data_IF_514598276361
#
_entry.id   IF_514598276361
#
_cell.length_a   1.000
_cell.length_b   1.000
_cell.length_c   1.000
_cell.angle_alpha   90.00
_cell.angle_beta   90.00
_cell.angle_gamma   90.00
#
_symmetry.space_group_name_H-M   'P 1'
#
loop_
_entity.id
_entity.type
_entity.pdbx_description
1 polymer ?
#
# COMPACT_ATOMS: atom_id res chain seq x y z
N UNK A 1 3.73 -12.80 1.26
CA UNK A 1 4.22 -12.86 2.43
C UNK A 1 3.56 -13.32 3.97
N UNK A 2 3.73 -14.00 5.00
CA UNK A 2 3.60 -14.04 5.96
C UNK A 2 3.21 -12.80 6.92
N UNK A 3 2.68 -12.84 7.69
CA UNK A 3 2.55 -11.64 9.09
C UNK A 3 1.28 -10.84 9.10
N UNK A 4 1.50 -10.53 10.21
CA UNK A 4 0.80 -9.12 10.49
C UNK A 4 0.26 -7.84 9.98
N UNK A 5 -0.47 -7.03 9.37
CA UNK A 5 -0.50 -6.04 8.87
C UNK A 5 -1.10 -4.87 9.69
N UNK A 6 -0.70 -4.03 10.11
CA UNK A 6 -0.31 -3.36 11.87
C UNK A 6 -1.59 -1.87 10.71
N UNK A 7 -1.80 -1.64 9.73
CA UNK A 7 -2.68 -0.48 9.72
C UNK A 7 -1.82 0.49 9.77
N UNK A 8 -2.14 2.25 9.04
CA UNK A 8 -1.39 3.51 8.86
C UNK A 8 -1.32 4.05 10.33
N UNK A 9 -2.26 4.03 11.29
CA UNK A 9 -2.37 4.34 12.74
C UNK A 9 -1.55 3.46 13.01
N UNK A 10 -0.54 3.13 13.32
CA UNK A 10 0.94 1.99 13.93
C UNK A 10 1.64 2.90 13.34
N UNK A 11 1.70 2.93 12.08
CA UNK A 11 3.24 3.11 11.55
C UNK A 11 2.89 5.14 11.53
N UNK A 12 2.10 5.92 10.96
CA UNK A 12 1.91 7.04 11.06
C UNK A 12 1.72 7.89 12.27
N UNK A 13 1.81 6.94 13.66
CA UNK A 13 1.52 8.14 14.52
C UNK A 13 2.59 9.39 14.95
N UNK A 14 2.30 10.17 15.57
CA UNK A 14 2.81 11.28 16.07
C UNK A 14 4.36 11.16 16.27
N UNK A 15 4.51 9.84 17.15
CA UNK A 15 6.13 9.18 17.68
C UNK A 15 6.47 8.55 16.68
N UNK A 16 6.31 8.32 15.38
CA UNK A 16 6.86 7.57 14.46
C UNK A 16 6.70 8.46 13.36
N UNK A 17 6.20 7.83 12.12
CA UNK A 17 5.91 8.87 10.71
C UNK A 17 5.01 9.52 10.42
N UNK A 18 4.47 9.62 11.03
CA UNK A 18 3.57 11.10 11.57
C UNK A 18 3.96 12.75 12.02
N UNK A 19 5.29 12.42 12.20
CA UNK A 19 5.26 13.59 13.32
C UNK A 19 5.37 14.92 12.29
N UNK A 20 5.42 15.86 12.54
CA UNK A 20 5.24 17.14 11.97
C UNK A 20 6.70 17.92 11.67
N UNK A 21 7.42 17.43 12.91
CA UNK A 21 8.86 17.94 12.87
C UNK A 21 9.75 16.61 12.83
N UNK A 22 10.91 16.57 12.21
CA UNK A 22 12.32 15.47 12.11
C UNK A 22 12.36 15.29 13.27
N UNK A 23 12.34 14.12 13.94
CA UNK A 23 13.24 13.89 15.43
C UNK A 23 15.00 14.24 15.08
N UNK A 24 15.47 15.15 15.93
CA UNK A 24 16.70 15.32 16.30
C UNK A 24 17.66 13.95 15.83
N UNK A 25 18.56 13.62 14.97
CA UNK A 25 19.45 12.57 14.37
C UNK A 25 18.70 11.70 13.56
N UNK A 26 17.27 11.65 13.21
CA UNK A 26 16.58 10.60 12.26
C UNK A 26 16.89 11.33 10.78
N UNK A 27 17.43 9.69 10.49
CA UNK A 27 18.04 9.48 8.71
C UNK A 27 16.64 10.00 8.32
N UNK A 28 15.25 9.86 8.40
CA UNK A 28 14.42 9.87 7.71
C UNK A 28 13.35 10.77 8.10
N UNK A 29 12.00 11.51 7.27
CA UNK A 29 11.60 12.89 7.55
C UNK A 29 10.76 12.59 9.09
N UNK A 30 10.30 11.03 9.47
CA UNK A 30 9.54 11.02 10.24
C UNK A 30 7.84 12.06 9.77
N UNK A 31 7.76 12.18 8.73
CA UNK A 31 6.43 13.03 8.26
C UNK A 31 5.74 12.39 7.09
N UNK A 32 6.54 10.94 6.91
CA UNK A 32 5.90 10.04 5.67
C UNK A 32 4.39 9.99 5.45
N UNK A 33 4.17 9.76 6.89
CA UNK A 33 2.40 9.60 6.55
C UNK A 33 1.63 10.93 6.34
N UNK A 34 2.13 12.21 6.85
CA UNK A 34 1.56 12.86 6.23
C UNK A 34 1.24 13.70 4.65
N UNK A 35 2.41 13.32 4.18
CA UNK A 35 2.91 13.15 2.40
C UNK A 35 2.19 12.03 2.15
N UNK A 36 2.25 11.00 2.30
CA UNK A 36 0.98 9.74 2.25
C UNK A 36 -0.03 10.25 1.79
N UNK A 37 -0.81 10.66 2.95
CA UNK A 37 -2.15 11.40 2.91
C UNK A 37 -2.69 12.53 1.93
N UNK A 38 -1.75 12.99 0.86
CA UNK A 38 -1.96 13.82 -0.30
C UNK A 38 -2.44 12.96 -0.95
N UNK A 39 -1.32 11.74 -1.34
CA UNK A 39 -0.90 10.99 -2.13
C UNK A 39 -2.01 10.26 -3.25
N UNK A 40 -2.58 9.85 -4.34
CA UNK A 40 -3.26 9.04 -4.92
C UNK A 40 -3.37 7.18 -3.75
N UNK A 41 -2.25 7.13 -3.62
CA UNK A 41 -2.51 5.95 -2.95
C UNK A 41 -3.11 6.08 -1.33
N UNK A 42 -3.09 6.75 -0.88
CA UNK A 42 -4.02 6.69 0.03
C UNK A 42 -5.31 7.50 -0.11
N UNK A 43 -6.00 7.76 -1.51
CA UNK A 43 -7.40 7.83 -2.07
C UNK A 43 -7.68 6.77 -2.79
N UNK A 44 -6.74 5.57 -3.31
CA UNK A 44 -6.93 4.46 -3.81
C UNK A 44 -8.15 3.77 -4.22
N UNK A 45 -8.56 3.92 -2.78
CA UNK A 45 -9.65 3.46 -2.29
C UNK A 45 -11.08 3.88 -2.49
N UNK A 46 -11.11 4.91 -2.35
CA UNK A 46 -11.79 6.39 -2.52
C UNK A 46 -12.70 6.03 -4.03
N UNK A 47 -11.36 6.34 -4.84
CA UNK A 47 -11.46 6.16 -5.95
C UNK A 47 -12.72 5.14 -6.65
N UNK A 48 -12.66 4.15 -6.20
CA UNK A 48 -13.65 2.39 -6.46
C UNK A 48 -15.06 2.54 -6.50
N UNK A 49 -15.45 4.17 -5.57
CA UNK A 49 -16.75 4.53 -4.80
C UNK A 49 -17.25 6.04 -5.78
N UNK A 50 -16.21 6.34 -6.40
CA UNK A 50 -16.65 7.43 -7.71
C UNK A 50 -17.77 7.13 -8.55
N UNK A 51 -18.13 8.24 -9.53
CA UNK A 51 -18.98 7.64 -10.34
C UNK A 51 -18.15 6.84 -11.66
N UNK A 52 -17.17 7.28 -11.69
CA UNK A 52 -15.98 6.09 -12.54
C UNK A 52 -15.87 5.13 -12.31
N UNK A 53 -15.47 5.13 -11.36
CA UNK A 53 -15.61 3.54 -10.36
C UNK A 53 -17.01 2.37 -10.73
N UNK A 54 -18.14 3.20 -9.97
CA UNK A 54 -19.37 1.95 -10.01
C UNK A 54 -19.37 1.93 -11.75
N UNK A 55 -19.04 3.40 -12.86
CA UNK A 55 -19.23 3.26 -13.98
C UNK A 55 -18.38 1.72 -14.90
N UNK A 56 -17.53 1.98 -13.93
CA UNK A 56 -16.41 0.42 -14.67
C UNK A 56 -16.67 -0.45 -14.46
N UNK A 57 -17.28 -0.70 -12.86
CA UNK A 57 -17.40 -1.76 -12.12
C UNK A 57 -18.79 -2.61 -12.80
N UNK A 58 -19.79 -1.47 -13.23
CA UNK A 58 -21.32 -1.89 -14.16
C UNK A 58 -20.83 -2.37 -15.32
N UNK A 59 -20.07 -1.32 -16.25
CA UNK A 59 -19.58 -2.05 -17.84
C UNK A 59 -19.07 -3.63 -17.68
N UNK A 60 -18.26 -4.24 -16.66
CA UNK A 60 -17.61 -4.98 -16.44
C UNK A 60 -18.51 -6.30 -16.03
N UNK A 61 -19.83 -5.79 -15.87
CA UNK A 61 -20.74 -6.98 -14.87
C UNK A 61 -20.38 -7.25 -13.47
N UNK A 62 -19.69 -6.55 -12.75
CA UNK A 62 -19.21 -6.26 -11.62
C UNK A 62 -20.19 -5.99 -10.68
N UNK A 63 -20.73 -6.01 -9.10
CA UNK A 63 -21.19 -5.93 -8.28
C UNK A 63 -20.80 -4.52 -8.14
N UNK A 64 -19.98 -4.17 -7.37
CA UNK A 64 -18.56 -3.01 -6.94
C UNK A 64 -17.63 -3.59 -6.90
N UNK A 65 -16.44 -2.04 -7.07
CA UNK A 65 -15.30 -1.98 -6.95
C UNK A 65 -14.88 -2.61 -5.71
N UNK A 66 -15.42 -1.93 -4.05
CA UNK A 66 -15.10 -2.02 -3.13
C UNK A 66 -14.72 -3.54 -2.25
N UNK A 67 -15.53 -4.42 -2.97
CA UNK A 67 -15.62 -5.58 -2.66
C UNK A 67 -15.00 -6.73 -3.80
N UNK A 68 -14.68 -6.21 -4.59
CA UNK A 68 -13.80 -6.92 -5.83
C UNK A 68 -12.36 -7.32 -5.77
N UNK A 69 -12.10 -7.97 -5.32
CA UNK A 69 -10.80 -8.32 -5.39
C UNK A 69 -9.89 -7.79 -5.98
N UNK A 70 -10.39 -8.40 -7.86
CA UNK A 70 -9.40 -8.02 -9.00
C UNK A 70 -9.28 -6.10 -8.68
N UNK A 71 -10.66 -5.62 -8.41
CA UNK A 71 -9.78 -3.74 -7.82
C UNK A 71 -9.24 -3.59 -6.49
N UNK A 72 -9.64 -3.90 -5.36
CA UNK A 72 -8.74 -4.43 -4.27
C UNK A 72 -7.09 -4.49 -4.38
N UNK A 73 -7.06 -5.50 -5.39
CA UNK A 73 -5.31 -5.60 -5.18
C UNK A 73 -4.42 -4.81 -5.74
N UNK A 74 -5.02 -3.46 -6.88
CA UNK A 74 -4.66 -2.65 -6.54
C UNK A 74 -4.86 -1.30 -6.02
N UNK A 75 -6.00 -1.03 -5.37
CA UNK A 75 -6.63 0.14 -4.77
C UNK A 75 -6.44 0.18 -3.45
N UNK A 76 -6.28 -0.86 -2.95
CA UNK A 76 -5.78 -1.06 -1.34
C UNK A 76 -4.86 -1.97 -0.99
N UNK A 77 -4.49 -1.91 0.46
CA UNK A 77 -3.60 -3.16 0.77
C UNK A 77 -4.81 -4.19 0.87
N UNK A 78 -4.60 -5.48 0.12
CA UNK A 78 -5.70 -6.15 -0.11
C UNK A 78 -5.06 -7.13 0.81
N UNK A 79 -5.16 -7.94 1.86
CA UNK A 79 -5.04 -9.36 2.78
C UNK A 79 -5.84 -9.95 3.25
N UNK A 80 -5.51 -10.97 3.67
CA UNK A 80 -6.90 -12.33 3.94
C UNK A 80 -6.74 -11.53 5.57
N UNK A 81 -8.11 -11.55 6.08
CA UNK A 81 -8.54 -11.40 7.34
C UNK A 81 -7.91 -11.65 8.23
N UNK A 82 -7.40 -12.89 8.17
CA UNK A 82 -6.53 -13.53 9.13
C UNK A 82 -4.95 -13.06 9.42
N UNK A 83 -4.34 -11.76 8.34
CA UNK A 83 -3.30 -11.35 8.45
C UNK A 83 -3.57 -9.45 9.12
N UNK A 84 -4.86 -9.11 9.20
CA UNK A 84 -5.17 -7.86 9.31
C UNK A 84 -5.10 -7.59 10.94
N UNK A 85 -4.23 -6.74 11.30
CA UNK A 85 -3.95 -6.38 12.56
C UNK A 85 -5.49 -5.57 13.31
N UNK A 86 -5.29 -5.07 14.28
CA UNK A 86 -6.75 -4.58 14.90
C UNK A 86 -6.38 -3.01 14.59
N UNK A 87 -5.62 -2.18 13.97
CA UNK A 87 -5.93 -1.22 13.32
C UNK A 87 -5.34 -1.06 11.59
N UNK A 88 -5.62 -2.35 11.21
CA UNK A 88 -5.92 -2.47 10.13
C UNK A 88 -6.98 -1.98 9.36
N UNK A 89 -7.08 -0.64 8.50
CA UNK A 89 -8.51 -0.91 7.57
C UNK A 89 -7.98 -0.87 6.55
N UNK A 90 -9.37 -1.46 5.26
CA UNK A 90 -9.07 -1.83 3.97
C UNK A 90 -9.24 -0.52 3.35
N UNK A 91 -9.89 0.52 4.13
CA UNK A 91 -10.07 1.68 3.64
C UNK A 91 -9.07 2.76 2.96
N UNK A 92 -8.29 2.83 4.32
CA UNK A 92 -7.11 3.33 3.74
C UNK A 92 -6.44 3.13 2.40
N UNK A 93 -6.64 2.25 1.55
CA UNK A 93 -6.26 2.47 -0.25
C UNK A 93 -5.23 1.43 0.11
N UNK A 94 -3.57 2.09 -1.13
CA UNK A 94 -2.95 1.45 -0.62
C UNK A 94 -1.85 2.37 0.51
N UNK A 95 -1.51 1.75 1.46
CA UNK A 95 -0.74 1.87 2.57
C UNK A 95 0.75 1.44 2.98
N UNK A 96 1.49 2.35 3.74
CA UNK A 96 3.04 1.99 4.11
C UNK A 96 3.13 0.15 4.05
N UNK A 97 2.31 -0.21 4.26
CA UNK A 97 2.72 -2.15 4.50
C UNK A 97 2.59 -2.80 2.51
N UNK A 98 1.96 -1.89 2.01
CA UNK A 98 2.05 -2.48 0.17
C UNK A 98 3.65 -2.77 0.14
N UNK A 99 4.60 -1.46 0.62
CA UNK A 99 5.90 -1.41 -0.17
C UNK A 99 6.32 -1.64 0.96
N UNK A 100 6.61 -1.80 1.94
CA UNK A 100 7.12 -2.29 3.10
C UNK A 100 7.11 -3.42 3.68
N UNK A 101 6.28 -4.31 3.54
CA UNK A 101 5.66 -5.06 4.00
C UNK A 101 4.56 -5.26 5.56
N UNK A 102 4.54 -6.42 6.07
CA UNK A 102 3.44 -6.66 7.20
C UNK A 102 4.79 -6.18 8.48
N UNK A 103 3.89 -5.08 8.56
CA UNK A 103 4.73 -4.60 9.93
C UNK A 103 5.02 -5.27 10.92
N UNK A 104 4.13 -6.08 11.66
CA UNK A 104 4.03 -7.35 12.64
C UNK A 104 5.42 -8.03 12.19
N UNK A 105 6.10 -8.19 11.40
CA UNK A 105 7.32 -8.88 11.19
C UNK A 105 8.62 -8.13 11.83
N UNK A 106 8.47 -6.93 11.67
CA UNK A 106 9.54 -6.07 12.02
C UNK A 106 9.81 -5.13 12.90
N UNK A 107 8.50 -4.26 13.01
CA UNK A 107 7.77 -3.33 13.78
C UNK A 107 8.91 -3.45 15.03
N UNK A 108 9.05 -4.56 16.11
CA UNK A 108 9.52 -4.89 17.28
C UNK A 108 11.26 -4.16 16.92
N UNK A 109 11.65 -5.18 15.72
CA UNK A 109 12.92 -4.66 15.64
C UNK A 109 13.39 -3.20 15.25
N UNK A 110 12.28 -2.56 14.17
CA UNK A 110 12.68 -1.38 13.88
C UNK A 110 12.67 -0.22 15.18
N UNK A 111 11.84 -0.88 15.77
CA UNK A 111 11.80 0.68 16.88
C UNK A 111 13.18 0.19 18.21
N UNK A 112 13.67 -0.40 18.19
CA UNK A 112 14.32 -1.10 19.21
C UNK A 112 15.97 -0.07 18.89
N UNK A 113 16.50 0.25 19.80
CA UNK A 113 17.89 1.37 20.04
C UNK A 113 18.87 0.73 19.07
N UNK A 114 19.21 -0.30 18.91
CA UNK A 114 20.44 -1.08 18.24
C UNK A 114 19.84 -1.42 17.11
N UNK A 115 18.70 -1.17 16.16
CA UNK A 115 18.14 -1.41 15.00
C UNK A 115 18.67 -1.53 13.97
N UNK A 116 19.25 -1.96 12.50
CA UNK A 116 19.47 -1.49 11.64
C UNK A 116 18.88 -1.85 10.30
N UNK A 117 19.07 -1.22 9.51
CA UNK A 117 18.39 -1.60 8.14
C UNK A 117 18.24 -2.86 7.69
N UNK A 118 19.63 -3.45 7.61
CA UNK A 118 19.44 -5.35 7.46
C UNK A 118 19.03 -6.35 8.66
N UNK A 119 18.92 -5.46 10.16
CA UNK A 119 17.93 -6.24 10.82
C UNK A 119 16.55 -6.22 10.26
N UNK A 120 16.16 -5.15 9.82
CA UNK A 120 14.42 -5.04 9.96
C UNK A 120 14.24 -6.04 8.53
N UNK A 121 15.61 -5.49 7.45
CA UNK A 121 15.29 -6.58 6.45
C UNK A 121 15.39 -8.14 6.75
N UNK A 122 15.86 -8.97 7.13
CA UNK A 122 15.71 -10.06 7.95
C UNK A 122 14.57 -10.17 9.08
N UNK A 123 14.09 -9.67 9.20
CA UNK A 123 12.91 -9.34 9.84
C UNK A 123 11.71 -9.46 8.92
N UNK A 124 12.02 -9.28 7.74
CA UNK A 124 10.76 -9.23 6.83
C UNK A 124 10.39 -7.58 6.53
N UNK A 125 11.24 -6.77 6.71
CA UNK A 125 10.43 -5.64 5.86
C UNK A 125 11.23 -5.84 4.54
N UNK A 126 10.28 -5.10 3.68
CA UNK A 126 11.00 -4.91 2.16
C UNK A 126 12.20 -4.35 1.73
N UNK A 127 12.94 -4.87 0.82
CA UNK A 127 13.97 -4.25 -0.15
C UNK A 127 13.73 -2.57 -0.61
N UNK A 128 12.72 -1.96 -0.57
CA UNK A 128 12.27 -0.62 -1.24
C UNK A 128 13.64 0.10 -1.52
N UNK A 129 14.61 0.15 -1.04
CA UNK A 129 15.96 1.27 -1.50
C UNK A 129 16.63 -0.07 -2.28
N UNK A 130 16.56 -1.11 -2.90
CA UNK A 130 16.99 -1.81 -4.20
C UNK A 130 15.95 -1.54 -5.44
N UNK A 131 16.53 -0.61 -6.29
CA UNK A 131 15.92 0.11 -7.39
C UNK A 131 15.27 -1.36 -8.18
N UNK A 132 15.69 -2.36 -8.09
CA UNK A 132 14.96 -3.98 -9.17
C UNK A 132 14.04 -3.71 -8.36
N UNK A 133 13.77 -4.18 -7.14
CA UNK A 133 12.69 -4.66 -6.17
C UNK A 133 11.22 -3.40 -6.70
N UNK A 134 12.05 -2.04 -5.84
CA UNK A 134 11.18 -0.96 -5.88
C UNK A 134 10.52 -1.30 -7.58
N UNK A 135 11.13 -1.31 -8.85
CA UNK A 135 10.58 -1.36 -9.96
C UNK A 135 9.40 -2.37 -10.19
N UNK A 136 9.98 -3.42 -9.75
CA UNK A 136 8.84 -4.46 -9.80
C UNK A 136 7.89 -4.73 -9.06
N UNK A 137 7.66 -4.05 -7.81
CA UNK A 137 6.97 -3.80 -6.78
C UNK A 137 5.64 -2.90 -7.71
N UNK A 138 6.46 -1.60 -8.13
CA UNK A 138 5.53 -0.93 -8.38
C UNK A 138 4.70 -1.27 -9.82
N UNK A 139 5.02 -2.03 -10.10
CA UNK A 139 4.65 -2.58 -11.83
C UNK A 139 3.59 -3.77 -11.42
N UNK A 140 3.36 -4.23 -10.27
CA UNK A 140 2.61 -4.97 -9.72
C UNK A 140 1.11 -4.13 -9.59
N UNK A 141 1.28 -2.88 -9.66
CA UNK A 141 -0.10 -2.56 -9.45
C UNK A 141 -0.20 -1.85 -11.03
N UNK A 142 1.13 -0.77 -11.28
CA UNK A 142 0.97 0.18 -12.39
C UNK A 142 1.10 -0.43 -14.17
N UNK A 143 1.55 -1.54 -13.80
CA UNK A 143 1.54 -2.71 -15.20
C UNK A 143 0.46 -3.66 -15.27
N UNK A 144 -0.27 -4.17 -16.62
CA UNK A 144 -1.12 -4.79 -16.58
C UNK A 144 -0.20 -6.73 -16.96
N UNK A 145 0.11 -7.19 -15.52
CA UNK A 145 0.52 -8.40 -16.03
C UNK A 145 -0.24 -9.75 -15.30
N UNK A 146 0.50 -10.77 -15.35
CA UNK A 146 -0.68 -12.18 -15.26
C UNK A 146 -0.78 -12.20 -13.27
N UNK A 147 0.41 -11.01 -12.74
CA UNK A 147 -0.13 -11.75 -11.27
C UNK A 147 -1.79 -10.46 -11.02
N UNK A 148 -1.42 -9.20 -11.24
CA UNK A 148 -3.24 -8.77 -10.83
C UNK A 148 -4.09 -8.72 -11.63
N UNK A 149 -4.09 -9.57 -12.72
CA UNK A 149 -5.61 -9.87 -13.75
C UNK A 149 -5.67 -8.46 -14.60
N UNK A 150 -4.90 -8.11 -14.42
CA UNK A 150 -5.42 -6.69 -15.47
C UNK A 150 -5.36 -6.81 -16.64
N UNK A 151 -6.91 -7.10 -16.88
CA UNK A 151 -7.28 -7.09 -19.06
C UNK A 151 -7.30 -5.89 -19.71
N UNK A 152 -7.32 -5.98 -21.25
CA UNK A 152 -7.56 -4.99 -21.69
C UNK A 152 -9.19 -4.64 -21.69
N UNK A 153 -9.98 -5.88 -21.04
CA UNK A 153 -11.41 -5.75 -20.75
C UNK A 153 -11.57 -3.89 -20.19
N UNK A 154 -10.52 -3.85 -19.32
CA UNK A 154 -10.67 -2.88 -17.76
C UNK A 154 -10.61 -1.49 -18.49
N UNK A 155 -9.88 -1.08 -19.59
CA UNK A 155 -9.60 -0.15 -20.70
C UNK A 155 -11.09 0.32 -21.43
N UNK A 156 -11.45 -1.11 -22.13
CA UNK A 156 -12.96 -0.78 -22.77
C UNK A 156 -14.33 -0.61 -21.80
N UNK A 157 -13.61 -1.03 -20.41
CA UNK A 157 -14.99 -0.73 -19.89
C UNK A 157 -14.34 0.96 -19.03
N UNK A 158 -13.60 1.50 -19.02
CA UNK A 158 -13.30 2.80 -19.09
C UNK A 158 -12.40 3.52 -18.00
N UNK A 159 -11.74 2.23 -17.38
CA UNK A 159 -10.73 2.18 -16.69
C UNK A 159 -9.56 3.30 -17.39
N UNK A 160 -9.04 4.22 -16.46
CA UNK A 160 -7.87 4.97 -17.09
C UNK A 160 -6.84 4.36 -17.48
N UNK A 161 -5.81 4.48 -18.15
CA UNK A 161 -4.57 4.17 -18.39
C UNK A 161 -3.67 4.12 -17.00
N UNK A 162 -3.40 3.14 -17.09
CA UNK A 162 -2.31 2.94 -16.28
C UNK A 162 -0.44 3.45 -16.70
N UNK A 163 -0.28 4.53 -15.34
CA UNK A 163 0.46 5.28 -15.91
C UNK A 163 2.32 4.90 -14.57
N UNK A 164 2.83 4.52 -14.90
CA UNK A 164 4.26 4.79 -14.34
C UNK A 164 5.24 5.13 -14.29
N UNK A 165 5.71 6.35 -13.93
CA UNK A 165 6.89 6.88 -13.55
C UNK A 165 7.75 7.05 -12.32
N UNK A 166 8.86 6.49 -12.86
CA UNK A 166 10.01 6.61 -11.33
C UNK A 166 10.63 7.81 -11.13
#
# INVERSE_FOLDING_TARGET
MKGEFLGVETCGSSECHGSAERWRNATVLMKERLIWNTSRHASAYESLKSELGRKITKNLGLPNGENTKQCLSCHATYVPKSQRGERFSLTDGVTCESCHGPGGNFLSTHVYPSSTHQKNLLAGMTPTSEPDYRANLCLSCHQANTKNQFKHAYYGAGHPRLRFEL
#
